data_IF_440284585884
#
_entry.id   IF_440284585884
#
_cell.length_a   1.000
_cell.length_b   1.000
_cell.length_c   1.000
_cell.angle_alpha   90.00
_cell.angle_beta   90.00
_cell.angle_gamma   90.00
#
_symmetry.space_group_name_H-M   'P 1'
#
loop_
_entity.id
_entity.type
_entity.pdbx_description
1 polymer ?
#
# COMPACT_ATOMS: atom_id res chain seq x y z
N UNK A 1 6.99 10.38 21.85
CA UNK A 1 6.69 10.46 20.51
C UNK A 1 7.53 9.55 19.45
N UNK A 2 6.93 8.28 19.36
CA UNK A 2 7.23 7.70 18.68
C UNK A 2 7.79 8.18 17.16
N UNK A 3 8.85 8.80 17.07
CA UNK A 3 9.44 9.11 15.06
C UNK A 3 10.00 8.39 14.68
N UNK A 4 9.05 7.42 13.93
CA UNK A 4 9.68 6.15 13.14
C UNK A 4 10.31 7.03 12.16
N UNK A 5 11.63 6.53 12.25
CA UNK A 5 12.55 6.91 10.57
C UNK A 5 12.94 5.19 9.31
N UNK A 6 12.87 6.57 8.61
CA UNK A 6 13.20 5.35 7.07
C UNK A 6 14.43 4.19 7.58
N UNK A 7 14.70 3.87 8.15
CA UNK A 7 15.61 3.10 8.50
C UNK A 7 14.64 1.88 9.91
N UNK A 8 13.35 2.31 9.93
CA UNK A 8 13.22 1.17 10.46
C UNK A 8 11.96 0.46 9.82
N UNK A 9 12.23 0.76 8.72
CA UNK A 9 11.08 0.01 7.14
C UNK A 9 12.07 -1.26 6.48
N UNK A 10 11.87 -2.24 6.25
CA UNK A 10 12.48 -3.64 5.35
C UNK A 10 12.21 -2.39 4.06
N UNK A 11 13.57 -2.35 3.38
CA UNK A 11 13.47 -1.96 1.54
C UNK A 11 13.05 -3.33 0.97
N UNK A 12 11.84 -2.95 -0.02
CA UNK A 12 11.67 -4.21 -0.68
C UNK A 12 11.08 -3.90 -2.17
N UNK A 13 12.30 -4.65 -3.00
CA UNK A 13 12.57 -3.73 -4.82
C UNK A 13 10.81 -5.06 -4.93
N UNK A 14 10.19 -3.69 -5.77
CA UNK A 14 9.02 -4.77 -6.48
C UNK A 14 9.53 -4.16 -8.68
N UNK A 15 9.48 -5.45 -9.13
CA UNK A 15 9.13 -5.22 -10.30
C UNK A 15 7.51 -5.32 -10.76
N UNK A 16 7.43 -3.98 -11.64
CA UNK A 16 5.78 -3.59 -11.60
C UNK A 16 5.86 -3.31 -13.17
N UNK A 17 4.71 -4.06 -13.91
CA UNK A 17 4.67 -4.05 -15.56
C UNK A 17 4.29 -2.42 -15.92
N UNK A 18 4.79 -1.40 -16.93
CA UNK A 18 5.02 -0.22 -17.18
C UNK A 18 3.83 0.40 -17.18
N UNK A 19 2.68 -0.22 -17.27
CA UNK A 19 1.09 0.93 -16.99
C UNK A 19 1.26 0.54 -15.75
N UNK A 20 1.01 -0.52 -14.72
CA UNK A 20 0.73 -0.24 -13.40
C UNK A 20 1.69 0.95 -12.64
N UNK A 21 3.06 0.59 -12.85
CA UNK A 21 3.86 1.99 -12.52
C UNK A 21 3.44 3.00 -13.09
N UNK A 22 2.98 3.78 -14.31
CA UNK A 22 2.31 4.77 -14.61
C UNK A 22 1.40 5.52 -13.84
N UNK A 23 0.38 3.74 -13.70
CA UNK A 23 -1.21 4.06 -12.79
C UNK A 23 -0.81 4.92 -11.46
N UNK A 24 -0.01 3.72 -11.00
CA UNK A 24 0.50 3.86 -9.55
C UNK A 24 0.82 5.53 -8.97
N UNK A 25 1.87 6.10 -10.33
CA UNK A 25 2.25 7.48 -10.26
C UNK A 25 1.23 8.60 -10.42
N UNK A 26 0.29 8.75 -11.11
CA UNK A 26 -0.74 9.46 -11.43
C UNK A 26 -1.79 9.55 -10.38
N UNK A 27 -2.14 8.09 -9.62
CA UNK A 27 -2.60 8.19 -8.45
C UNK A 27 -2.32 8.98 -6.94
N UNK A 28 -1.44 8.26 -7.02
CA UNK A 28 0.06 9.14 -5.97
C UNK A 28 0.05 10.89 -6.26
N UNK A 29 0.33 11.07 -7.64
CA UNK A 29 -0.29 12.66 -7.69
C UNK A 29 -1.78 13.00 -6.76
N UNK A 30 -2.68 12.68 -7.65
CA UNK A 30 -3.73 12.97 -7.51
C UNK A 30 -4.22 13.35 -5.70
N UNK A 31 -3.69 12.38 -4.79
CA UNK A 31 -3.55 11.83 -3.74
C UNK A 31 -2.52 12.65 -2.89
N UNK A 32 -2.33 13.54 -3.67
CA UNK A 32 -0.99 14.30 -3.16
C UNK A 32 0.03 13.47 -1.81
N UNK A 33 0.05 11.91 -2.78
CA UNK A 33 0.93 11.12 -1.63
C UNK A 33 2.37 11.31 -2.34
N UNK A 34 3.49 10.78 -2.02
CA UNK A 34 4.63 10.38 -2.75
C UNK A 34 4.37 8.81 -3.32
N UNK A 35 5.27 8.49 -4.19
CA UNK A 35 4.90 6.98 -5.21
C UNK A 35 5.38 5.72 -3.89
N UNK A 36 5.94 5.94 -3.30
CA UNK A 36 6.36 4.57 -2.11
C UNK A 36 4.57 5.10 -0.49
N UNK A 37 4.26 6.34 -0.62
CA UNK A 37 3.23 6.53 0.30
C UNK A 37 1.51 5.75 -0.53
N UNK A 38 1.64 6.03 -1.54
CA UNK A 38 0.62 5.24 -2.41
C UNK A 38 0.58 3.87 -2.39
N UNK A 39 1.85 3.30 -2.56
CA UNK A 39 2.26 1.71 -2.49
C UNK A 39 1.43 1.38 -0.82
N UNK A 40 2.53 1.82 -0.03
CA UNK A 40 1.64 1.83 1.12
C UNK A 40 0.17 1.34 1.30
N UNK A 41 -0.54 3.11 0.79
CA UNK A 41 -1.94 2.94 1.36
C UNK A 41 -2.72 1.71 0.63
N UNK A 42 -2.21 1.34 -0.99
CA UNK A 42 -3.00 0.16 -1.38
C UNK A 42 -2.80 -1.14 -0.74
N UNK A 43 -1.78 -1.23 -0.14
CA UNK A 43 -1.13 -2.46 0.35
C UNK A 43 -2.29 -2.99 1.68
N UNK A 44 -2.07 -1.33 2.52
CA UNK A 44 -3.34 -1.41 3.58
C UNK A 44 -4.11 -1.79 3.38
N UNK A 45 -4.94 -0.70 2.16
CA UNK A 45 -6.24 -0.91 2.10
C UNK A 45 -6.25 -2.45 1.44
N UNK A 46 -5.87 -3.50 1.06
CA UNK A 46 -5.80 -4.46 0.28
C UNK A 46 -5.57 -5.42 1.58
N UNK A 47 -5.20 -5.61 2.35
CA UNK A 47 -4.76 -6.56 4.13
C UNK A 47 -5.64 -6.11 4.43
N UNK A 48 -6.39 -4.74 5.03
CA UNK A 48 -7.74 -4.72 5.66
C UNK A 48 -8.89 -5.68 4.96
N UNK A 49 -9.07 -4.99 3.43
CA UNK A 49 -10.10 -5.40 2.90
C UNK A 49 -10.36 -7.22 3.14
N UNK A 50 -9.23 -7.33 3.05
CA UNK A 50 -8.76 -9.27 3.24
C UNK A 50 -9.33 -9.89 4.52
N UNK A 51 -8.90 -9.30 5.34
CA UNK A 51 -8.84 -9.73 6.48
C UNK A 51 -10.09 -9.44 7.14
N UNK A 52 -10.69 -8.14 6.52
CA UNK A 52 -12.22 -8.17 7.02
C UNK A 52 -13.12 -9.54 5.97
N UNK A 53 -13.27 -9.93 5.07
CA UNK A 53 -13.46 -10.80 4.50
C UNK A 53 -13.68 -12.18 5.28
N UNK A 54 -12.19 -12.54 5.37
CA UNK A 54 -12.25 -13.86 5.92
C UNK A 54 -12.70 -14.10 7.35
N UNK A 55 -12.84 -12.92 8.37
CA UNK A 55 -13.74 -12.49 9.53
C UNK A 55 -15.28 -13.13 9.44
N UNK A 56 -15.77 -12.34 8.74
CA UNK A 56 -17.35 -12.63 7.56
C UNK A 56 -17.28 -13.94 7.72
N UNK A 57 -16.45 -14.52 6.72
CA UNK A 57 -16.88 -15.58 6.22
C UNK A 57 -16.79 -16.99 6.99
N UNK A 58 -16.05 -16.70 7.95
CA UNK A 58 -15.34 -17.95 9.70
C UNK A 58 -16.39 -17.97 10.31
N UNK A 59 -17.63 -16.40 10.19
CA UNK A 59 -18.59 -16.41 11.14
C UNK A 59 -20.22 -17.46 10.62
N UNK A 60 -19.88 -18.05 9.56
CA UNK A 60 -21.71 -18.48 9.03
C UNK A 60 -20.98 -19.80 9.21
#
# INVERSE_FOLDING_TARGET
>A
MNTTKQADYVRTALRLPPELHKAVHELATQEERTFNGQIVACLRQLVASRSQIHCELAKR
#
